data_IF_723046331310
#
_entry.id   IF_723046331310
#
_cell.length_a   1.000
_cell.length_b   1.000
_cell.length_c   1.000
_cell.angle_alpha   90.00
_cell.angle_beta   90.00
_cell.angle_gamma   90.00
#
_symmetry.space_group_name_H-M   'P 1'
#
loop_
_entity.id
_entity.type
_entity.pdbx_description
1 polymer ?
#
# COMPACT_ATOMS: atom_id res chain seq x y z
N UNK A 1 -14.92 -6.46 -17.83
CA UNK A 1 -13.31 -5.66 -17.88
C UNK A 1 -12.90 -6.79 -17.58
N UNK A 2 -11.83 -7.32 -18.32
CA UNK A 2 -10.87 -8.15 -17.98
C UNK A 2 -9.65 -8.07 -16.64
N UNK A 3 -10.17 -9.13 -15.67
CA UNK A 3 -9.64 -9.08 -14.70
C UNK A 3 -8.21 -8.50 -14.82
N UNK A 4 -7.18 -9.24 -15.62
CA UNK A 4 -5.79 -9.38 -15.71
C UNK A 4 -5.43 -7.74 -16.04
N UNK A 5 -6.59 -7.03 -16.57
CA UNK A 5 -6.18 -5.50 -16.88
C UNK A 5 -5.72 -4.76 -15.65
N UNK A 6 -6.95 -5.11 -14.95
CA UNK A 6 -7.43 -4.54 -13.44
C UNK A 6 -6.07 -4.88 -12.61
N UNK A 7 -5.19 -6.04 -12.34
CA UNK A 7 -4.48 -6.73 -12.03
C UNK A 7 -2.93 -6.10 -12.58
N UNK A 8 -3.05 -6.00 -13.85
CA UNK A 8 -1.41 -5.05 -14.92
C UNK A 8 -1.19 -3.73 -13.78
N UNK A 9 -3.09 -3.30 -13.58
CA UNK A 9 -2.85 -1.64 -13.40
C UNK A 9 -2.66 -1.62 -11.72
N UNK A 10 -3.15 -2.43 -11.05
CA UNK A 10 -3.38 -2.33 -9.78
C UNK A 10 -1.31 -2.50 -9.09
N UNK A 11 -0.76 -3.39 -10.40
CA UNK A 11 0.81 -3.55 -10.21
C UNK A 11 1.28 -2.30 -10.54
N UNK A 12 1.28 -1.67 -11.82
CA UNK A 12 1.56 -0.48 -12.16
C UNK A 12 1.96 1.02 -11.14
N UNK A 13 0.11 0.86 -10.43
CA UNK A 13 0.12 2.00 -9.45
C UNK A 13 0.85 1.68 -8.05
N UNK A 14 0.80 0.52 -8.01
CA UNK A 14 1.85 -0.48 -5.85
C UNK A 14 3.00 -0.02 -6.61
N UNK A 15 3.93 -0.08 -8.19
CA UNK A 15 5.02 0.50 -8.21
C UNK A 15 5.34 1.44 -8.82
N UNK A 16 4.36 2.59 -9.05
CA UNK A 16 4.71 3.96 -9.24
C UNK A 16 5.33 4.63 -7.85
N UNK A 17 6.56 5.20 -8.48
CA UNK A 17 7.41 6.17 -7.95
C UNK A 17 6.67 7.55 -7.13
N UNK A 18 5.49 7.78 -8.30
CA UNK A 18 4.66 8.68 -7.22
C UNK A 18 3.53 8.15 -6.02
N UNK A 19 3.60 6.75 -6.13
CA UNK A 19 2.13 6.46 -5.03
C UNK A 19 3.26 6.29 -3.95
N UNK A 20 4.36 6.32 -3.48
CA UNK A 20 5.25 6.30 -2.15
C UNK A 20 6.65 6.95 -1.99
N UNK A 21 6.29 8.00 -1.20
CA UNK A 21 7.39 9.37 -1.47
C UNK A 21 8.50 8.52 -0.48
N UNK A 22 9.65 8.45 -0.66
CA UNK A 22 10.95 7.84 -1.15
C UNK A 22 11.27 7.97 0.61
N UNK A 23 10.63 8.91 1.06
CA UNK A 23 11.37 8.86 2.69
C UNK A 23 10.49 8.46 3.75
N UNK A 24 9.25 7.90 3.06
CA UNK A 24 8.39 7.13 3.98
C UNK A 24 8.57 5.67 3.51
N UNK A 25 9.46 5.66 3.07
CA UNK A 25 9.83 4.22 2.36
C UNK A 25 11.16 3.88 3.30
N UNK A 26 12.05 5.22 3.20
CA UNK A 26 13.37 5.17 4.36
C UNK A 26 12.81 4.96 5.92
N UNK A 27 11.52 5.29 6.13
CA UNK A 27 11.00 5.38 7.82
C UNK A 27 11.06 4.00 7.76
N UNK A 28 9.96 3.32 7.06
CA UNK A 28 9.33 2.33 7.03
C UNK A 28 10.11 1.56 7.42
N UNK A 29 11.53 1.20 6.51
CA UNK A 29 12.65 0.29 6.61
C UNK A 29 13.57 0.44 8.25
N UNK A 30 13.83 1.29 8.67
CA UNK A 30 14.07 1.78 9.92
C UNK A 30 13.25 1.46 10.77
N UNK A 31 12.39 1.81 10.66
CA UNK A 31 11.23 1.51 11.91
C UNK A 31 11.49 0.05 11.75
N UNK A 32 11.45 -0.94 10.71
CA UNK A 32 11.55 -2.28 10.64
C UNK A 32 12.62 -2.71 11.48
N UNK A 33 13.99 -2.22 11.02
CA UNK A 33 14.94 -2.74 11.39
C UNK A 33 15.24 -2.25 12.89
N UNK A 34 15.02 -1.65 13.59
CA UNK A 34 15.03 -1.04 15.08
C UNK A 34 14.23 -2.31 15.94
N UNK A 35 12.77 -2.53 14.93
CA UNK A 35 12.32 -3.38 15.78
C UNK A 35 12.51 -4.77 15.76
N UNK A 36 12.94 -5.24 15.04
CA UNK A 36 14.06 -6.50 14.45
C UNK A 36 14.94 -6.17 15.68
N UNK A 37 16.09 -5.57 15.35
CA UNK A 37 16.74 -5.49 16.24
C UNK A 37 16.99 -5.51 17.88
N UNK A 38 15.32 -4.80 18.48
CA UNK A 38 15.41 -4.34 20.08
C UNK A 38 14.24 -6.04 20.36
N UNK A 39 13.79 -6.46 19.41
CA UNK A 39 12.77 -7.74 19.81
C UNK A 39 13.90 -9.04 19.12
N UNK A 40 15.12 -8.77 18.54
CA UNK A 40 15.93 -9.98 17.95
C UNK A 40 16.39 -11.63 19.03
N UNK A 41 15.34 -12.60 18.85
CA UNK A 41 15.25 -13.70 19.86
C UNK A 41 15.01 -13.65 20.51
N UNK A 42 13.47 -13.14 20.23
CA UNK A 42 11.98 -13.39 21.35
C UNK A 42 11.37 -13.60 20.51
N UNK A 43 10.18 -14.43 20.81
CA UNK A 43 9.24 -15.04 19.87
C UNK A 43 7.98 -13.96 19.54
N UNK A 44 8.05 -12.85 20.42
CA UNK A 44 7.19 -11.99 20.43
C UNK A 44 7.30 -11.07 18.79
N UNK A 45 8.94 -10.70 18.98
CA UNK A 45 8.97 -10.35 17.57
C UNK A 45 7.65 -10.70 16.14
N UNK A 46 7.51 -11.94 16.37
CA UNK A 46 6.76 -13.02 15.14
C UNK A 46 5.25 -11.99 15.27
N UNK A 47 5.00 -12.12 17.07
CA UNK A 47 3.47 -11.21 16.97
C UNK A 47 3.52 -9.81 16.56
N UNK A 48 4.48 -9.29 16.90
CA UNK A 48 4.51 -7.71 16.35
C UNK A 48 4.28 -7.72 14.87
N UNK A 49 5.49 -8.52 13.82
CA UNK A 49 5.01 -8.62 12.55
C UNK A 49 3.64 -8.44 12.00
N UNK A 50 3.40 -10.20 12.87
CA UNK A 50 1.59 -10.36 12.31
C UNK A 50 0.65 -8.97 12.91
N UNK A 51 0.91 -8.75 14.16
CA UNK A 51 -0.31 -7.53 14.05
C UNK A 51 0.23 -6.39 13.37
N UNK A 52 1.79 -5.62 13.05
CA UNK A 52 1.96 -4.61 12.43
C UNK A 52 1.17 -4.89 10.59
N UNK A 53 1.40 -6.02 9.96
CA UNK A 53 0.49 -6.64 9.07
C UNK A 53 -0.41 -6.48 8.87
N UNK A 54 -1.51 -7.24 9.81
CA UNK A 54 -3.05 -7.09 10.33
C UNK A 54 -3.30 -5.50 9.72
N UNK A 55 -3.01 -4.81 10.80
CA UNK A 55 -3.11 -3.48 10.92
C UNK A 55 -3.14 -2.69 9.59
N UNK A 56 -1.85 -2.87 9.02
CA UNK A 56 -1.78 -2.37 7.72
C UNK A 56 -2.07 -2.31 6.62
N UNK A 57 -2.95 -4.01 6.58
CA UNK A 57 -3.72 -4.31 5.76
C UNK A 57 -5.00 -4.05 6.00
N UNK A 58 -5.53 -3.55 7.39
CA UNK A 58 -7.01 -3.11 7.53
C UNK A 58 -6.84 -1.85 7.02
N UNK A 59 -6.11 -1.07 7.21
CA UNK A 59 -5.71 0.53 7.11
C UNK A 59 -5.54 0.94 5.55
N UNK A 60 -4.89 -0.51 5.09
CA UNK A 60 -5.08 -0.34 3.48
C UNK A 60 -6.10 -0.62 2.43
N UNK A 61 -6.79 -1.69 3.18
CA UNK A 61 -8.10 -1.77 2.49
C UNK A 61 -9.14 -0.76 2.99
N UNK A 62 -8.97 -0.55 4.18
CA UNK A 62 -10.11 0.93 4.92
C UNK A 62 -9.63 2.03 4.12
N UNK A 63 -8.89 2.39 3.70
CA UNK A 63 -8.08 3.87 3.05
C UNK A 63 -8.65 3.54 1.57
N UNK A 64 -8.51 2.10 1.04
CA UNK A 64 -8.71 2.11 -0.53
C UNK A 64 -10.34 1.88 -0.57
N UNK A 65 -11.01 1.72 0.66
CA UNK A 65 -12.37 1.72 0.07
C UNK A 65 -13.04 2.80 0.46
N UNK A 66 -12.64 3.67 1.08
CA UNK A 66 -12.80 5.25 1.70
C UNK A 66 -12.86 6.14 0.12
N UNK A 67 -11.47 5.67 -0.27
CA UNK A 67 -11.14 6.61 -1.22
C UNK A 67 -11.36 6.19 -2.70
N UNK A 68 -12.32 5.09 -2.90
CA UNK A 68 -12.92 4.60 -4.07
C UNK A 68 -11.92 4.46 -5.30
N UNK A 69 -10.40 4.53 -5.04
CA UNK A 69 -9.67 4.16 -5.20
C UNK A 69 -9.26 2.39 -6.81
N UNK A 70 -10.27 1.65 -6.16
CA UNK A 70 -10.67 0.15 -6.86
C UNK A 70 -11.54 1.12 -8.24
N UNK A 71 -12.42 1.67 -8.22
CA UNK A 71 -13.33 2.45 -8.93
C UNK A 71 -12.84 3.98 -10.00
N UNK A 72 -12.44 4.89 -9.05
CA UNK A 72 -11.86 6.64 -9.25
C UNK A 72 -10.65 6.46 -9.30
N UNK A 73 -10.34 7.49 -10.69
CA UNK A 73 -9.08 8.21 -10.87
C UNK A 73 -8.48 8.47 -9.14
N UNK A 74 -7.33 8.24 -8.97
CA UNK A 74 -6.77 8.62 -8.20
C UNK A 74 -5.07 8.94 -8.57
N UNK A 75 -4.74 10.22 -7.71
CA UNK A 75 -3.46 11.20 -7.47
C UNK A 75 -3.72 11.54 -9.06
N UNK A 76 -2.50 11.68 -9.76
CA UNK A 76 -2.09 11.84 -11.42
C UNK A 76 -2.98 11.01 -12.41
N UNK A 77 -3.66 10.16 -12.08
CA UNK A 77 -3.99 9.19 -12.70
C UNK A 77 -5.51 9.24 -13.24
N UNK A 78 -5.80 10.14 -14.30
CA UNK A 78 -7.45 10.20 -14.52
C UNK A 78 -7.81 8.94 -15.36
N UNK A 79 -8.51 8.64 -14.28
CA UNK A 79 -9.59 7.30 -15.32
C UNK A 79 -10.75 7.81 -15.97
N UNK A 80 -10.81 8.87 -16.35
CA UNK A 80 -11.85 9.84 -16.81
C UNK A 80 -11.38 10.68 -17.66
N UNK A 81 -10.29 10.21 -18.90
CA UNK A 81 -10.66 10.83 -20.03
C UNK A 81 -12.24 9.75 -20.48
N UNK A 82 -12.78 10.91 -21.21
CA UNK A 82 -13.46 10.15 -21.98
C UNK A 82 -14.98 9.39 -22.00
N UNK A 83 -15.94 10.04 -20.93
CA UNK A 83 -17.37 9.45 -21.09
C UNK A 83 -18.28 11.24 -20.80
N UNK A 84 -18.11 12.49 -21.55
CA UNK A 84 -18.55 13.07 -21.87
C UNK A 84 -19.03 13.25 -23.82
N UNK A 85 -20.03 13.33 -24.08
CA UNK A 85 -20.19 13.88 -25.41
C UNK A 85 -19.54 13.45 -26.64
#
# INVERSE_FOLDING_TARGET
MAFRKTVKRAFEIAFSKHAQPLWFRILKYLVLICIAYVFWGRDVLWIIFISLFTVGLCLHFWYRHKTHAWTKSYALWKHDKDRTE
#
